data_IF_343057430446
#
_entry.id   IF_343057430446
#
_cell.length_a   1.000
_cell.length_b   1.000
_cell.length_c   1.000
_cell.angle_alpha   90.00
_cell.angle_beta   90.00
_cell.angle_gamma   90.00
#
_symmetry.space_group_name_H-M   'P 1'
#
loop_
_entity.id
_entity.type
_entity.pdbx_description
1 polymer ?
#
# COMPACT_ATOMS: atom_id res chain seq x y z
N UNK A 1 -16.18 -20.86 -9.24
CA UNK A 1 -16.17 -19.88 -8.06
C UNK A 1 -15.25 -19.02 -8.03
N UNK A 2 -14.54 -18.22 -9.04
CA UNK A 2 -13.08 -17.91 -9.06
C UNK A 2 -12.94 -17.17 -7.87
N UNK A 3 -11.24 -17.07 -7.95
CA UNK A 3 -10.65 -16.10 -7.05
C UNK A 3 -10.72 -14.80 -6.85
N UNK A 4 -11.05 -14.30 -8.41
CA UNK A 4 -11.38 -12.69 -8.31
C UNK A 4 -12.76 -12.61 -7.41
N UNK A 5 -13.62 -13.09 -7.20
CA UNK A 5 -14.90 -12.04 -6.18
C UNK A 5 -14.00 -12.10 -5.13
N UNK A 6 -12.96 -12.84 -4.32
CA UNK A 6 -11.99 -12.43 -3.17
C UNK A 6 -11.44 -11.19 -2.92
N UNK A 7 -10.25 -11.03 -3.99
CA UNK A 7 -9.69 -10.62 -4.56
C UNK A 7 -10.70 -9.22 -4.44
N UNK A 8 -11.86 -8.90 -5.11
CA UNK A 8 -12.73 -8.16 -5.39
C UNK A 8 -13.00 -7.09 -4.15
N UNK A 9 -13.06 -8.48 -3.18
CA UNK A 9 -13.57 -7.73 -2.15
C UNK A 9 -12.74 -7.06 -1.37
N UNK A 10 -11.23 -7.78 -1.61
CA UNK A 10 -10.48 -7.21 -0.43
C UNK A 10 -9.56 -6.21 -0.85
N UNK A 11 -9.65 -5.57 -1.98
CA UNK A 11 -9.20 -4.61 -2.77
C UNK A 11 -10.41 -3.21 -2.08
N UNK A 12 -11.52 -3.64 -2.51
CA UNK A 12 -12.95 -2.77 -1.87
C UNK A 12 -12.88 -2.42 -0.31
N UNK A 13 -12.42 -3.40 0.99
CA UNK A 13 -12.25 -3.46 1.85
C UNK A 13 -10.94 -2.98 2.45
N UNK A 14 -9.65 -3.18 2.10
CA UNK A 14 -8.57 -2.28 2.39
C UNK A 14 -7.83 -1.47 2.02
N UNK A 15 -8.28 -0.74 0.67
CA UNK A 15 -7.55 -0.12 -0.32
C UNK A 15 -9.38 1.04 -0.54
N UNK A 16 -10.30 1.03 0.36
CA UNK A 16 -10.93 2.74 0.06
C UNK A 16 -10.43 3.57 1.02
N UNK A 17 -10.16 4.48 0.12
CA UNK A 17 -10.37 5.90 0.77
C UNK A 17 -11.77 6.18 1.79
N UNK A 18 -12.04 5.97 2.60
CA UNK A 18 -13.16 6.19 3.70
C UNK A 18 -14.23 7.79 2.56
N UNK A 19 -14.90 7.53 1.37
CA UNK A 19 -15.72 8.28 1.11
C UNK A 19 -17.00 8.79 2.13
N UNK A 20 -16.24 9.45 2.91
CA UNK A 20 -17.70 10.08 3.68
C UNK A 20 -18.72 11.05 2.74
N UNK A 21 -19.81 11.23 2.82
CA UNK A 21 -20.92 11.56 2.12
C UNK A 21 -20.47 13.42 2.08
N UNK A 22 -20.41 13.91 0.85
CA UNK A 22 -20.01 15.76 1.50
C UNK A 22 -20.97 16.51 1.31
N UNK A 23 -21.63 17.22 2.79
CA UNK A 23 -21.80 18.53 3.14
C UNK A 23 -21.89 19.08 4.14
N UNK A 24 -20.72 18.23 4.94
CA UNK A 24 -20.44 19.00 6.47
C UNK A 24 -19.52 18.73 7.03
N UNK A 25 -18.63 18.21 5.83
CA UNK A 25 -17.25 18.08 5.72
C UNK A 25 -15.54 18.82 5.91
N UNK A 26 -16.09 19.94 4.76
CA UNK A 26 -14.90 20.62 4.74
C UNK A 26 -14.57 21.66 5.85
N UNK A 27 -15.46 22.04 6.85
CA UNK A 27 -14.53 22.89 7.82
C UNK A 27 -14.01 21.79 8.69
N UNK A 28 -14.50 20.76 9.44
CA UNK A 28 -13.66 20.10 10.21
C UNK A 28 -12.31 19.36 10.01
N UNK A 29 -12.35 18.63 8.09
CA UNK A 29 -11.21 18.13 7.64
C UNK A 29 -10.32 18.90 7.32
N UNK A 30 -10.54 20.38 7.08
CA UNK A 30 -9.48 20.97 7.07
C UNK A 30 -8.63 21.24 8.31
N UNK A 31 -9.79 21.71 9.69
CA UNK A 31 -9.34 21.59 11.01
C UNK A 31 -8.15 20.73 11.19
N UNK A 32 -8.31 19.64 10.87
CA UNK A 32 -7.86 18.37 11.83
C UNK A 32 -6.67 17.97 10.56
N UNK A 33 -6.92 18.21 9.33
CA UNK A 33 -5.33 18.00 8.76
C UNK A 33 -4.22 19.02 9.26
N UNK A 34 -4.52 20.34 9.51
CA UNK A 34 -3.81 21.11 10.26
C UNK A 34 -3.35 21.14 11.64
N UNK A 35 -4.20 19.93 12.36
CA UNK A 35 -3.66 19.54 13.88
C UNK A 35 -2.70 18.72 13.53
N UNK A 36 -2.91 17.55 12.88
CA UNK A 36 -2.00 16.37 12.85
C UNK A 36 -0.61 16.97 12.56
N UNK A 37 -0.43 17.82 11.14
CA UNK A 37 0.73 18.61 10.92
C UNK A 37 1.73 18.93 11.98
N UNK A 38 0.86 20.21 12.55
CA UNK A 38 1.52 20.77 14.03
C UNK A 38 2.10 19.95 15.26
N UNK A 39 0.87 18.50 15.31
CA UNK A 39 1.88 17.73 16.27
C UNK A 39 2.67 16.75 15.92
N UNK A 40 2.43 16.52 14.81
CA UNK A 40 4.20 16.01 13.89
C UNK A 40 5.16 17.03 13.99
N UNK A 41 5.36 18.24 13.76
CA UNK A 41 5.72 19.23 13.86
C UNK A 41 6.69 19.30 15.45
N UNK A 42 5.64 18.93 16.50
CA UNK A 42 5.72 19.55 18.26
C UNK A 42 6.63 18.30 18.41
N UNK A 43 6.38 16.98 17.79
CA UNK A 43 7.06 15.47 18.16
C UNK A 43 8.27 15.15 16.90
N UNK A 44 9.02 16.20 16.10
CA UNK A 44 10.02 15.96 15.51
C UNK A 44 11.01 15.49 16.91
N UNK A 45 11.68 14.39 16.66
CA UNK A 45 12.99 13.61 17.48
C UNK A 45 12.44 14.10 18.47
N UNK A 46 11.23 13.93 19.52
CA UNK A 46 10.90 14.47 20.78
C UNK A 46 9.63 13.55 21.17
N UNK A 47 9.85 12.55 22.47
CA UNK A 47 8.80 12.44 23.23
C UNK A 47 7.96 12.91 24.24
N UNK A 48 6.82 13.46 23.49
CA UNK A 48 6.28 14.75 24.98
C UNK A 48 4.71 14.11 25.50
N UNK A 49 4.45 14.72 26.77
CA UNK A 49 3.51 14.38 27.82
C UNK A 49 2.63 15.17 26.99
N UNK A 50 1.08 14.80 27.17
CA UNK A 50 -0.14 15.44 26.86
C UNK A 50 0.09 17.24 27.25
N UNK A 51 0.31 17.45 28.26
CA UNK A 51 1.03 18.85 29.02
C UNK A 51 1.99 19.30 28.45
N UNK A 52 3.10 18.76 28.13
CA UNK A 52 3.97 19.30 27.12
C UNK A 52 3.20 19.52 25.75
N UNK A 53 2.61 18.59 25.17
CA UNK A 53 2.35 19.00 23.53
C UNK A 53 1.06 20.30 23.97
N UNK A 54 0.42 20.28 25.41
CA UNK A 54 -0.63 21.32 24.92
C UNK A 54 -0.19 22.22 25.02
N UNK A 55 1.39 23.13 25.37
CA UNK A 55 2.11 24.19 25.92
C UNK A 55 2.30 24.72 24.77
N UNK A 56 3.35 23.50 23.72
CA UNK A 56 4.20 23.42 22.64
C UNK A 56 2.89 24.21 21.96
N UNK A 57 1.79 23.52 21.53
CA UNK A 57 0.71 23.55 20.75
C UNK A 57 0.30 25.36 20.84
N UNK A 58 0.04 25.71 21.98
CA UNK A 58 -0.22 27.09 22.93
C UNK A 58 0.52 28.27 22.07
N UNK A 59 2.02 27.26 22.40
CA UNK A 59 2.71 28.83 21.64
C UNK A 59 3.03 28.65 20.47
N UNK A 60 2.58 28.01 19.47
CA UNK A 60 2.51 28.01 18.16
C UNK A 60 1.01 28.42 17.75
N UNK A 61 0.38 29.18 18.79
CA UNK A 61 -1.19 29.78 18.50
C UNK A 61 -2.34 28.84 18.26
N UNK A 62 -2.20 27.78 18.77
CA UNK A 62 -2.74 26.50 18.79
C UNK A 62 -3.56 26.70 20.09
N UNK A 63 -5.25 26.96 20.65
CA UNK A 63 -5.61 26.65 21.81
C UNK A 63 -6.81 25.89 21.76
N UNK A 64 -6.42 24.86 21.81
CA UNK A 64 -7.58 23.84 21.68
C UNK A 64 -8.03 22.96 23.29
N UNK A 65 -9.37 22.64 23.49
CA UNK A 65 -9.54 21.99 24.06
C UNK A 65 -8.91 21.02 25.27
N UNK A 66 -8.15 20.88 26.31
CA UNK A 66 -7.58 19.71 26.34
C UNK A 66 -8.18 18.30 26.33
N UNK A 67 -9.18 18.16 26.47
CA UNK A 67 -10.18 16.60 26.42
C UNK A 67 -10.01 16.49 24.69
N UNK A 68 -10.17 17.50 23.76
CA UNK A 68 -10.01 17.35 21.90
C UNK A 68 -9.01 16.61 22.05
N UNK A 69 -7.67 17.66 22.45
CA UNK A 69 -6.34 17.32 22.10
C UNK A 69 -6.64 15.66 22.93
N UNK A 70 -6.81 15.36 23.39
CA UNK A 70 -6.63 13.69 24.35
C UNK A 70 -7.18 13.02 23.53
N UNK A 71 -8.28 13.37 22.90
CA UNK A 71 -9.33 12.53 21.97
C UNK A 71 -8.63 12.37 20.53
N UNK A 72 -7.79 13.41 20.18
CA UNK A 72 -6.93 13.32 18.91
C UNK A 72 -6.17 12.58 18.91
N UNK A 73 -4.92 12.93 20.09
CA UNK A 73 -3.74 11.73 20.18
C UNK A 73 -4.21 10.47 20.00
N UNK A 74 -5.10 9.95 21.20
CA UNK A 74 -5.55 8.60 21.14
C UNK A 74 -6.24 7.99 19.14
N UNK A 75 -6.37 8.70 19.15
CA UNK A 75 -7.35 8.62 17.41
C UNK A 75 -5.41 8.32 16.64
N UNK A 76 -4.71 9.63 17.11
CA UNK A 76 -3.48 9.18 15.93
C UNK A 76 -2.78 8.15 16.24
N UNK A 77 -2.83 7.35 17.62
CA UNK A 77 -2.25 6.30 18.00
C UNK A 77 -3.17 5.11 17.52
N UNK A 78 -4.17 5.38 17.57
CA UNK A 78 -4.87 4.00 17.16
C UNK A 78 -4.84 3.87 15.53
N UNK A 79 -4.64 4.65 14.64
CA UNK A 79 -4.46 5.07 13.16
C UNK A 79 -2.67 4.64 13.05
N UNK A 80 -2.05 4.15 14.33
CA UNK A 80 -0.78 4.43 13.89
C UNK A 80 0.35 4.81 13.49
N UNK A 81 -0.22 6.18 13.49
CA UNK A 81 0.67 7.64 13.60
C UNK A 81 1.57 7.90 14.31
N UNK A 82 1.00 7.75 15.94
CA UNK A 82 1.98 8.08 16.90
C UNK A 82 1.95 7.01 17.75
N UNK A 83 3.08 6.53 18.54
CA UNK A 83 3.45 5.46 20.04
C UNK A 83 2.82 6.31 21.12
N UNK A 84 2.37 5.80 21.54
CA UNK A 84 1.97 5.92 22.91
C UNK A 84 2.65 5.28 24.44
N UNK A 85 3.33 5.37 24.85
CA UNK A 85 4.72 5.23 26.08
C UNK A 85 4.85 5.39 27.54
N UNK A 86 3.69 4.50 28.42
CA UNK A 86 3.60 4.82 29.95
C UNK A 86 5.17 5.06 30.28
N UNK A 87 5.19 6.14 30.47
CA UNK A 87 6.35 6.70 31.64
C UNK A 87 5.81 7.08 32.73
N UNK A 88 5.76 6.72 34.09
CA UNK A 88 5.14 7.07 35.48
C UNK A 88 6.04 8.35 35.89
N UNK A 89 5.03 9.43 36.23
CA UNK A 89 3.23 9.43 36.23
C UNK A 89 2.12 9.32 35.03
N UNK A 90 3.01 9.61 34.17
CA UNK A 90 2.46 10.28 32.94
C UNK A 90 2.36 9.14 31.71
N UNK A 91 1.91 9.52 30.62
CA UNK A 91 2.07 9.13 28.94
C UNK A 91 2.71 9.86 28.13
N UNK A 92 3.90 9.30 27.28
CA UNK A 92 4.24 10.22 26.22
C UNK A 92 4.25 9.81 25.17
N UNK A 93 3.87 10.54 24.07
CA UNK A 93 3.36 10.15 22.78
C UNK A 93 4.96 10.55 22.16
N UNK A 94 5.49 9.82 21.02
CA UNK A 94 6.53 10.06 20.01
C UNK A 94 5.78 9.76 18.68
N UNK A 95 6.35 10.37 17.59
CA UNK A 95 6.36 10.68 16.47
C UNK A 95 6.69 9.37 15.96
N UNK A 96 5.98 8.03 15.14
CA UNK A 96 6.25 7.08 14.45
C UNK A 96 7.24 8.04 13.57
N UNK A 97 8.70 7.41 12.99
CA UNK A 97 9.55 7.91 11.96
C UNK A 97 9.08 7.11 11.00
N UNK A 98 8.46 5.69 11.37
CA UNK A 98 8.14 5.17 10.02
C UNK A 98 6.31 4.44 10.78
N UNK A 99 5.75 5.43 10.05
CA UNK A 99 3.69 4.59 10.25
C UNK A 99 4.57 3.19 9.49
N UNK A 100 3.56 2.26 10.82
CA UNK A 100 4.21 1.13 9.94
C UNK A 100 3.96 0.85 8.64
N UNK A 101 4.83 0.58 7.69
CA UNK A 101 4.82 0.35 6.70
C UNK A 101 3.91 0.80 5.40
N UNK A 102 3.38 1.77 4.85
CA UNK A 102 2.32 1.74 4.04
C UNK A 102 3.01 0.95 2.63
N UNK A 103 3.41 -0.32 3.10
CA UNK A 103 4.25 -0.97 2.05
C UNK A 103 2.89 -0.81 0.71
N UNK A 104 3.85 -0.16 0.02
CA UNK A 104 3.11 -0.26 -1.57
C UNK A 104 2.68 -1.26 -2.04
N UNK A 105 1.63 -1.44 -2.57
CA UNK A 105 1.36 -2.78 -3.29
C UNK A 105 2.32 -3.28 -4.10
N UNK A 106 2.97 -2.49 -5.29
CA UNK A 106 4.24 -2.41 -5.74
C UNK A 106 5.20 -3.19 -4.71
N UNK A 107 5.32 -2.70 -3.66
CA UNK A 107 6.95 -3.15 -2.64
C UNK A 107 6.36 -4.66 -2.55
N UNK A 108 4.97 -4.62 -1.98
CA UNK A 108 5.02 -5.99 -1.47
C UNK A 108 4.79 -7.38 -2.49
N UNK A 109 4.11 -6.92 -3.38
CA UNK A 109 4.22 -8.03 -4.80
C UNK A 109 5.65 -8.22 -5.29
N UNK A 110 6.66 -7.31 -5.15
CA UNK A 110 8.27 -6.97 -6.19
C UNK A 110 9.15 -7.89 -5.09
N UNK A 111 8.63 -7.73 -3.48
CA UNK A 111 9.60 -8.85 -2.29
C UNK A 111 8.72 -10.30 -3.06
N UNK A 112 7.60 -10.42 -2.42
CA UNK A 112 7.18 -11.84 -3.24
C UNK A 112 7.70 -12.30 -4.65
N UNK A 113 7.82 -11.79 -5.84
CA UNK A 113 8.49 -12.04 -6.91
C UNK A 113 10.21 -11.74 -7.13
N UNK A 114 10.91 -11.41 -6.46
CA UNK A 114 12.07 -11.24 -6.45
C UNK A 114 12.68 -12.44 -6.22
N UNK A 115 12.07 -13.72 -5.34
CA UNK A 115 12.50 -15.09 -5.60
C UNK A 115 12.57 -15.60 -6.58
N UNK A 116 11.65 -15.61 -7.28
CA UNK A 116 11.34 -16.20 -8.43
C UNK A 116 12.35 -15.88 -9.73
N UNK A 117 12.37 -16.59 -11.12
CA UNK A 117 13.26 -16.70 -11.74
C UNK A 117 12.81 -15.47 -12.64
N UNK A 118 14.11 -14.80 -13.22
CA UNK A 118 13.54 -13.53 -14.12
C UNK A 118 13.00 -13.41 -14.91
N UNK A 119 12.97 -14.08 -15.90
CA UNK A 119 12.00 -14.14 -16.90
C UNK A 119 10.73 -14.27 -16.74
N UNK A 120 10.06 -15.41 -15.51
CA UNK A 120 8.99 -15.49 -15.02
C UNK A 120 8.72 -14.22 -14.24
N UNK A 121 9.25 -13.67 -13.47
CA UNK A 121 9.30 -12.55 -12.60
C UNK A 121 8.13 -11.42 -13.22
N UNK A 122 8.86 -10.93 -14.83
CA UNK A 122 8.32 -9.89 -15.64
C UNK A 122 6.68 -10.28 -16.11
N UNK A 123 6.23 -11.70 -16.61
CA UNK A 123 5.36 -12.09 -16.85
C UNK A 123 4.48 -11.85 -15.82
N UNK A 124 4.49 -12.50 -14.30
CA UNK A 124 3.86 -12.45 -13.33
C UNK A 124 3.58 -10.86 -12.69
N UNK A 125 4.76 -10.27 -12.64
CA UNK A 125 4.01 -8.78 -12.08
C UNK A 125 3.24 -8.19 -13.02
N UNK A 126 3.53 -8.04 -14.53
CA UNK A 126 2.40 -8.11 -15.65
C UNK A 126 0.97 -8.53 -15.29
N UNK A 127 0.80 -9.61 -15.04
CA UNK A 127 -0.26 -10.32 -14.80
C UNK A 127 -1.18 -9.73 -13.54
N UNK A 128 -0.55 -9.62 -12.36
CA UNK A 128 -1.01 -9.53 -11.55
C UNK A 128 -1.46 -7.91 -10.94
N UNK A 129 -0.35 -7.11 -11.64
CA UNK A 129 -0.87 -5.52 -11.41
C UNK A 129 -1.90 -5.44 -12.30
N UNK A 130 -1.77 -5.79 -13.34
CA UNK A 130 -3.16 -5.55 -14.57
C UNK A 130 -4.26 -6.08 -14.05
N UNK A 131 -4.32 -7.30 -13.71
CA UNK A 131 -6.18 -7.84 -12.84
C UNK A 131 -6.17 -7.33 -11.40
N UNK A 132 -5.19 -6.63 -10.96
CA UNK A 132 -5.59 -5.93 -9.62
C UNK A 132 -6.30 -4.40 -10.08
N UNK A 133 -5.60 -3.81 -11.11
CA UNK A 133 -5.79 -2.42 -11.51
C UNK A 133 -6.98 -2.40 -12.57
N UNK A 134 -7.37 -3.54 -13.42
CA UNK A 134 -8.16 -3.96 -14.69
C UNK A 134 -7.72 -2.58 -16.00
N UNK A 135 -6.44 -2.77 -15.78
CA UNK A 135 -5.93 -1.93 -16.78
C UNK A 135 -4.63 -2.29 -17.08
N UNK A 136 -4.06 -1.83 -18.30
CA UNK A 136 -2.21 -1.86 -18.82
C UNK A 136 -1.27 -1.85 -17.85
N UNK A 137 -0.41 -2.29 -17.85
CA UNK A 137 0.71 -1.69 -16.58
C UNK A 137 1.97 -0.63 -17.32
N UNK A 138 1.98 0.30 -16.87
CA UNK A 138 3.00 1.36 -17.22
C UNK A 138 4.44 0.45 -16.71
N UNK A 139 5.31 1.36 -17.85
CA UNK A 139 6.73 0.97 -17.46
C UNK A 139 7.21 1.42 -15.80
N UNK A 140 6.82 2.79 -15.65
CA UNK A 140 7.27 3.04 -14.16
C UNK A 140 6.58 2.35 -12.84
N UNK A 141 5.41 1.97 -13.35
CA UNK A 141 4.99 0.74 -12.00
C UNK A 141 5.47 -0.60 -12.12
N UNK A 142 6.54 -0.90 -13.03
CA UNK A 142 7.50 -2.16 -13.44
C UNK A 142 8.56 -1.68 -12.46
N UNK A 143 9.10 -0.38 -12.39
CA UNK A 143 10.51 0.02 -11.76
C UNK A 143 9.84 0.11 -10.41
N UNK A 144 9.09 0.53 -9.71
CA UNK A 144 8.47 0.50 -8.50
C UNK A 144 7.91 -1.19 -7.62
N UNK A 145 8.21 -2.27 -8.71
CA UNK A 145 8.02 -3.60 -8.54
C UNK A 145 9.61 -3.93 -8.29
N UNK A 146 10.38 -3.47 -8.60
CA UNK A 146 11.80 -3.55 -8.57
C UNK A 146 12.65 -4.58 -10.25
N UNK A 147 11.77 -4.43 -11.40
CA UNK A 147 11.89 -4.44 -12.55
C UNK A 147 12.34 -3.55 -13.30
N UNK A 148 13.56 -3.83 -13.62
CA UNK A 148 14.67 -3.04 -15.21
C UNK A 148 14.37 -3.20 -16.46
N UNK A 149 14.35 -1.23 -16.85
CA UNK A 149 14.00 -1.61 -18.17
C UNK A 149 14.85 -2.81 -19.11
N UNK A 150 15.76 -3.48 -18.72
CA UNK A 150 16.83 -3.88 -19.65
C UNK A 150 16.20 -5.66 -19.52
N UNK A 151 15.81 -6.02 -18.27
CA UNK A 151 14.63 -6.98 -18.51
C UNK A 151 13.22 -6.98 -19.17
N UNK A 152 13.26 -6.07 -19.16
CA UNK A 152 11.91 -5.82 -20.47
C UNK A 152 12.25 -5.84 -21.92
N UNK A 153 12.88 -5.20 -22.25
CA UNK A 153 13.69 -5.17 -23.61
C UNK A 153 13.98 -6.36 -23.93
N UNK A 154 14.64 -7.17 -23.09
CA UNK A 154 15.00 -8.66 -23.54
C UNK A 154 14.39 -9.57 -23.68
N UNK A 155 12.96 -9.48 -22.75
CA UNK A 155 11.97 -10.49 -22.87
C UNK A 155 11.28 -10.07 -24.21
N UNK A 156 10.89 -8.43 -24.25
CA UNK A 156 10.25 -8.38 -25.80
C UNK A 156 10.70 -9.01 -27.21
N UNK A 157 12.23 -9.11 -27.03
CA UNK A 157 12.93 -9.64 -28.17
C UNK A 157 13.14 -11.20 -28.23
N UNK A 158 12.54 -11.73 -27.06
CA UNK A 158 12.16 -13.75 -27.11
C UNK A 158 10.85 -13.91 -27.46
N UNK A 159 11.32 -14.84 -28.31
CA UNK A 159 10.28 -15.86 -29.10
C UNK A 159 9.03 -16.02 -28.19
N UNK A 160 9.29 -16.11 -27.01
CA UNK A 160 8.35 -17.03 -25.71
C UNK A 160 7.91 -15.81 -25.45
N UNK A 161 8.21 -14.95 -25.59
CA UNK A 161 7.71 -13.33 -24.92
C UNK A 161 5.83 -13.54 -25.23
N UNK A 162 4.86 -13.99 -23.56
CA UNK A 162 3.90 -13.46 -23.42
C UNK A 162 3.18 -12.15 -23.54
N UNK A 163 4.15 -11.29 -23.42
CA UNK A 163 3.71 -9.41 -22.94
C UNK A 163 4.07 -8.86 -24.30
N UNK A 164 3.08 -7.65 -24.24
CA UNK A 164 3.15 -6.99 -25.77
C UNK A 164 2.78 -5.85 -24.98
N UNK A 165 3.19 -4.55 -26.29
CA UNK A 165 3.22 -3.37 -25.57
C UNK A 165 1.32 -2.98 -25.94
N UNK A 166 0.81 -2.43 -24.95
CA UNK A 166 -0.43 -2.02 -25.16
C UNK A 166 -1.03 -1.51 -26.30
N UNK A 167 -1.76 -1.04 -26.60
CA UNK A 167 -2.37 -0.39 -28.05
C UNK A 167 -3.55 0.19 -27.46
N UNK A 168 -3.89 0.07 -26.06
CA UNK A 168 -5.53 0.56 -25.45
C UNK A 168 -5.63 2.05 -25.37
N UNK A 169 -7.00 2.53 -26.32
CA UNK A 169 -7.44 3.74 -26.93
C UNK A 169 -7.01 5.25 -25.44
N UNK A 170 -7.47 4.17 -24.24
CA UNK A 170 -7.58 4.92 -23.06
C UNK A 170 -6.16 5.68 -22.28
N UNK A 171 -5.38 4.94 -22.95
CA UNK A 171 -3.74 4.88 -22.10
C UNK A 171 -3.83 6.55 -22.18
N UNK A 172 -3.94 7.60 -22.50
CA UNK A 172 -4.40 8.84 -21.97
C UNK A 172 -4.66 9.34 -20.62
N UNK A 173 -6.22 8.73 -20.52
CA UNK A 173 -6.88 8.53 -19.37
C UNK A 173 -6.29 8.06 -18.07
N UNK A 174 -5.59 7.00 -18.36
CA UNK A 174 -5.06 6.24 -16.78
C UNK A 174 -4.21 6.63 -16.24
N UNK A 175 -3.79 7.57 -17.53
CA UNK A 175 -2.07 8.45 -16.63
C UNK A 175 -2.44 9.70 -16.13
N UNK A 176 -3.85 10.27 -16.54
CA UNK A 176 -4.38 11.24 -15.98
C UNK A 176 -4.61 11.05 -14.35
N UNK A 177 -5.95 9.64 -14.40
CA UNK A 177 -6.23 9.24 -13.23
C UNK A 177 -5.61 8.78 -12.01
N UNK A 178 -4.25 7.44 -12.70
CA UNK A 178 -3.27 7.44 -11.48
C UNK A 178 -2.62 8.94 -10.88
N UNK A 179 -3.08 8.91 -9.63
CA UNK A 179 -2.43 9.41 -8.55
C UNK A 179 -1.73 9.47 -7.50
N UNK A 180 -1.07 8.71 -7.65
CA UNK A 180 -0.18 7.73 -6.28
C UNK A 180 0.97 7.80 -6.68
N UNK A 181 1.49 7.56 -8.24
CA UNK A 181 2.45 8.26 -8.75
C UNK A 181 2.87 8.49 -9.95
N UNK A 182 3.69 9.39 -10.42
CA UNK A 182 3.72 10.31 -11.59
C UNK A 182 3.91 9.68 -12.79
N UNK A 183 3.24 9.23 -13.69
CA UNK A 183 3.49 8.31 -14.85
C UNK A 183 4.16 9.26 -16.27
N UNK A 184 5.29 9.43 -16.42
CA UNK A 184 5.71 10.11 -17.80
C UNK A 184 4.96 10.15 -19.04
N UNK A 185 4.81 10.93 -19.51
CA UNK A 185 3.79 11.08 -20.72
C UNK A 185 3.82 10.31 -21.76
N UNK A 186 4.97 9.71 -22.17
CA UNK A 186 5.64 8.76 -23.27
C UNK A 186 5.92 7.57 -23.02
N UNK A 187 5.39 6.90 -21.43
CA UNK A 187 5.86 5.96 -20.74
C UNK A 187 5.07 4.82 -21.61
N UNK A 188 5.73 3.71 -22.42
CA UNK A 188 4.62 2.39 -22.54
C UNK A 188 4.09 1.89 -21.34
N UNK A 189 3.19 1.35 -22.23
CA UNK A 189 2.33 0.16 -20.73
C UNK A 189 2.22 -1.35 -21.74
N UNK A 190 1.90 -2.28 -20.89
CA UNK A 190 2.63 -3.67 -21.31
C UNK A 190 1.30 -4.45 -21.01
N UNK A 191 0.77 -5.49 -21.83
CA UNK A 191 -0.11 -6.55 -20.90
C UNK A 191 0.01 -8.00 -21.82
N UNK A 192 -0.47 -8.62 -20.81
CA UNK A 192 -0.04 -10.03 -21.00
C UNK A 192 -1.58 -10.57 -22.47
N UNK A 193 -0.69 -11.30 -23.59
CA UNK A 193 -1.15 -11.80 -24.53
C UNK A 193 -2.24 -12.48 -24.89
N UNK A 194 -1.51 -14.10 -24.06
CA UNK A 194 -2.49 -15.15 -23.46
C UNK A 194 -2.19 -15.54 -22.32
N UNK A 195 -3.08 -16.49 -21.58
CA UNK A 195 -2.75 -17.00 -20.33
C UNK A 195 -2.72 -18.32 -20.39
N UNK A 196 -1.18 -19.20 -19.36
CA UNK A 196 -1.02 -19.89 -19.07
C UNK A 196 -1.45 -20.49 -18.03
N UNK A 197 -1.88 -22.02 -17.71
CA UNK A 197 -2.50 -22.04 -16.70
C UNK A 197 -1.09 -22.00 -15.58
N UNK A 198 0.01 -22.32 -15.64
CA UNK A 198 0.86 -22.25 -15.31
C UNK A 198 1.77 -21.03 -14.75
N UNK A 199 1.01 -19.91 -15.04
CA UNK A 199 0.79 -18.55 -15.43
C UNK A 199 0.09 -17.89 -13.73
N UNK A 200 -0.86 -18.65 -14.24
CA UNK A 200 -1.95 -18.62 -13.22
C UNK A 200 -1.95 -19.05 -11.93
N UNK A 201 -1.29 -20.44 -12.05
CA UNK A 201 -1.11 -21.19 -10.69
C UNK A 201 -0.30 -20.46 -10.04
N UNK A 202 1.24 -19.98 -10.28
CA UNK A 202 2.10 -19.03 -10.18
C UNK A 202 1.70 -18.12 -9.17
N UNK A 203 0.44 -17.25 -10.08
CA UNK A 203 0.20 -16.00 -9.40
C UNK A 203 -0.68 -16.17 -8.30
N UNK A 204 -1.40 -17.02 -8.17
CA UNK A 204 -2.00 -17.38 -7.32
C UNK A 204 -1.35 -17.79 -6.03
N UNK A 205 -0.03 -18.62 -6.24
CA UNK A 205 1.16 -18.72 -4.95
C UNK A 205 1.38 -17.39 -4.19
N UNK A 206 1.45 -16.25 -5.17
CA UNK A 206 2.41 -15.31 -4.90
C UNK A 206 1.50 -14.03 -3.96
N UNK A 207 0.00 -14.53 -4.83
CA UNK A 207 -1.05 -13.67 -3.90
C UNK A 207 -1.07 -13.83 -2.53
N UNK A 208 -1.31 -15.31 -2.43
CA UNK A 208 -1.49 -16.13 -1.28
C UNK A 208 -0.14 -15.53 -0.24
N UNK A 209 0.88 -15.29 -0.59
CA UNK A 209 1.62 -15.22 0.29
C UNK A 209 1.81 -13.85 0.21
N UNK A 210 1.44 -12.94 -0.53
CA UNK A 210 1.47 -11.15 -0.36
C UNK A 210 0.52 -11.24 0.72
N UNK A 211 -0.79 -11.75 0.49
CA UNK A 211 -1.89 -11.92 1.43
C UNK A 211 -1.81 -12.21 2.98
N UNK A 212 -0.93 -13.25 3.21
CA UNK A 212 0.16 -13.71 4.89
C UNK A 212 0.57 -12.77 5.34
N UNK A 213 1.34 -11.51 4.35
CA UNK A 213 2.21 -10.55 4.26
C UNK A 213 1.26 -9.46 5.46
N UNK A 214 0.55 -9.00 4.75
CA UNK A 214 -0.41 -7.91 4.67
C UNK A 214 -1.76 -7.99 5.83
N UNK A 215 -1.93 -9.75 6.20
CA UNK A 215 -2.62 -10.20 7.23
C UNK A 215 -2.57 -11.05 8.50
N UNK A 216 -2.48 -10.26 9.19
CA UNK A 216 -2.12 -11.15 10.89
C UNK A 216 -2.79 -12.88 10.76
N UNK A 217 -2.28 -13.66 10.25
CA UNK A 217 -3.28 -15.07 10.35
C UNK A 217 -2.69 -15.81 11.67
N UNK A 218 -1.89 -15.25 12.70
CA UNK A 218 -1.35 -15.73 13.69
C UNK A 218 -2.69 -16.53 15.03
N UNK A 219 -2.86 -17.32 15.16
CA UNK A 219 -3.56 -17.88 15.83
C UNK A 219 -4.78 -18.73 14.69
N UNK A 220 -4.81 -18.53 13.67
CA UNK A 220 -5.63 -18.90 12.66
C UNK A 220 -4.83 -20.12 12.17
N UNK A 221 -3.95 -20.53 12.10
CA UNK A 221 -2.93 -21.94 11.64
C UNK A 221 -2.58 -22.32 13.05
N UNK A 222 -2.63 -24.08 12.66
CA UNK A 222 -1.79 -24.70 14.20
C UNK A 222 -0.58 -24.33 14.07
N UNK A 223 -0.32 -24.80 14.86
CA UNK A 223 1.29 -24.89 15.76
C UNK A 223 1.96 -26.02 15.61
N UNK A 224 1.36 -27.35 15.56
CA UNK A 224 1.66 -28.27 15.00
C UNK A 224 1.58 -28.63 13.02
N UNK A 225 2.74 -30.08 12.95
CA UNK A 225 3.33 -29.85 12.00
C UNK A 225 2.13 -30.37 10.81
N UNK A 226 2.12 -29.79 9.81
CA UNK A 226 0.91 -30.22 9.19
C UNK A 226 1.31 -31.64 8.26
N UNK A 227 0.40 -32.49 7.98
CA UNK A 227 0.76 -33.85 7.77
C UNK A 227 -0.46 -34.39 6.28
N UNK A 228 -1.06 -33.59 5.94
CA UNK A 228 -2.11 -34.25 4.86
C UNK A 228 -2.79 -32.93 3.77
N UNK A 229 -2.11 -31.82 4.06
CA UNK A 229 -1.92 -31.42 3.05
C UNK A 229 -1.04 -31.03 1.87
N UNK A 230 -0.88 -31.30 0.56
CA UNK A 230 0.26 -31.06 -0.80
C UNK A 230 0.53 -29.61 -0.43
N UNK A 231 1.81 -29.77 -0.13
CA UNK A 231 2.78 -28.66 -0.27
C UNK A 231 3.06 -28.10 -2.12
N UNK A 232 2.47 -26.95 -2.31
CA UNK A 232 2.25 -26.10 -3.08
C UNK A 232 4.14 -25.32 -3.63
#
# INVERSE_FOLDING_TARGET
>A
MTFEVILQFFILFFCRPIHISNSVTNQSVIMSQNLSEKINDVLVDRQLSISAITRELKDKGFVEHRLVLTGYLRALRDLKKLQEIEIPPSKVYKRLEYPEKCTDIYSIVGDQIKSLDMEMRLHLAIFIISRLFKRPVFREELLHLGINNKSVANCLESSTCMISVSRDENLKLYRTEITRIPIPANDPAYEIKAEDAHLISMANVVLVDTIKDLVDISGLTPKTKQTKLVEM
#
